data_IF_246065592293
#
_entry.id   IF_246065592293
#
_cell.length_a   1.000
_cell.length_b   1.000
_cell.length_c   1.000
_cell.angle_alpha   90.00
_cell.angle_beta   90.00
_cell.angle_gamma   90.00
#
_symmetry.space_group_name_H-M   'P 1'
#
loop_
_entity.id
_entity.type
_entity.pdbx_description
1 polymer ?
#
# COMPACT_ATOMS: atom_id res chain seq x y z
N UNK A 1 -17.53 -0.48 18.91
CA UNK A 1 -16.22 0.35 17.93
C UNK A 1 -16.60 1.60 18.23
N UNK A 2 -15.83 2.97 18.71
CA UNK A 2 -16.94 4.25 18.59
C UNK A 2 -16.17 5.03 17.74
N UNK A 3 -16.67 5.61 17.31
CA UNK A 3 -15.38 6.82 16.17
C UNK A 3 -14.06 7.72 16.58
N UNK A 4 -13.90 7.10 17.79
CA UNK A 4 -12.79 7.49 18.14
C UNK A 4 -11.43 6.36 18.45
N UNK A 5 -11.95 5.09 18.29
CA UNK A 5 -10.99 4.06 18.29
C UNK A 5 -10.40 3.33 17.63
N UNK A 6 -9.38 3.56 17.97
CA UNK A 6 -7.84 3.05 16.83
C UNK A 6 -8.55 1.74 15.74
N UNK A 7 -9.14 1.02 16.44
CA UNK A 7 -10.05 0.15 15.62
C UNK A 7 -8.77 -0.97 14.87
N UNK A 8 -8.31 -1.34 15.98
CA UNK A 8 -6.63 -2.61 14.92
C UNK A 8 -6.84 -3.38 14.29
N UNK A 9 -8.29 -4.39 14.36
CA UNK A 9 -8.26 -5.45 13.84
C UNK A 9 -9.49 -5.13 12.57
N UNK A 10 -9.78 -4.01 12.09
CA UNK A 10 -10.60 -3.61 10.73
C UNK A 10 -9.69 -3.53 9.80
N UNK A 11 -10.11 -3.79 8.79
CA UNK A 11 -8.98 -3.97 7.21
C UNK A 11 -9.06 -1.96 6.94
N UNK A 12 -7.85 -1.66 6.64
CA UNK A 12 -8.33 -0.14 5.66
C UNK A 12 -8.65 -0.66 4.10
N UNK A 13 -9.32 0.60 3.28
CA UNK A 13 -9.58 0.91 2.07
C UNK A 13 -8.08 0.94 1.82
N UNK A 14 -8.21 1.02 -0.20
CA UNK A 14 -7.60 1.63 -0.67
C UNK A 14 -6.93 2.77 -0.60
N UNK A 15 -8.37 3.76 -0.57
CA UNK A 15 -8.86 5.15 -0.20
C UNK A 15 -7.92 5.33 0.97
N UNK A 16 -8.08 4.51 2.03
CA UNK A 16 -7.08 5.33 3.03
C UNK A 16 -5.72 4.98 3.03
N UNK A 17 -5.28 4.37 2.12
CA UNK A 17 -3.97 4.61 2.00
C UNK A 17 -3.53 5.70 0.93
N UNK A 18 -4.03 5.35 -0.22
CA UNK A 18 -3.77 6.45 -0.85
C UNK A 18 -3.75 8.10 0.07
N UNK A 19 -4.95 8.02 0.94
CA UNK A 19 -4.97 9.35 1.81
C UNK A 19 -4.21 9.70 2.65
N UNK A 20 -3.25 8.47 3.62
CA UNK A 20 -2.23 8.76 4.05
C UNK A 20 -0.88 9.25 3.54
N UNK A 21 -0.24 8.47 2.40
CA UNK A 21 0.62 9.12 1.73
C UNK A 21 0.39 10.22 1.32
N UNK A 22 -0.35 11.00 0.77
CA UNK A 22 -1.16 12.54 0.34
C UNK A 22 -0.83 13.18 1.58
N UNK A 23 -0.91 13.05 3.04
CA UNK A 23 -1.37 13.44 4.25
C UNK A 23 0.08 13.80 4.55
N UNK A 24 0.95 12.48 4.22
CA UNK A 24 2.46 13.28 4.18
C UNK A 24 2.85 13.85 3.45
N UNK A 25 2.36 13.73 2.34
CA UNK A 25 3.18 14.49 1.33
C UNK A 25 2.76 15.94 1.75
N UNK A 26 2.16 16.39 2.38
CA UNK A 26 1.53 17.65 2.89
C UNK A 26 0.23 18.21 2.14
N UNK A 27 -0.32 16.97 1.49
CA UNK A 27 -1.52 17.26 0.68
C UNK A 27 -1.36 17.93 -0.59
N UNK A 28 -0.42 17.89 -1.35
CA UNK A 28 -0.05 18.57 -2.85
C UNK A 28 -1.47 18.80 -3.47
N UNK A 29 -1.24 19.40 -4.37
CA UNK A 29 -2.55 19.71 -5.60
C UNK A 29 -2.87 18.59 -6.17
N UNK A 30 -4.40 18.41 -6.25
CA UNK A 30 -4.75 17.13 -7.20
C UNK A 30 -4.41 16.74 -8.60
N UNK A 31 -3.88 15.49 -8.74
CA UNK A 31 -3.66 15.10 -10.78
C UNK A 31 -4.85 15.44 -11.50
N UNK A 32 -4.57 15.26 -12.36
CA UNK A 32 -5.61 15.16 -13.30
C UNK A 32 -5.84 13.52 -13.90
N UNK A 33 -6.02 12.48 -12.98
CA UNK A 33 -6.77 10.78 -13.00
C UNK A 33 -8.01 11.17 -12.39
N UNK A 34 -8.94 10.29 -13.58
CA UNK A 34 -10.26 10.18 -13.47
C UNK A 34 -10.67 9.06 -13.17
N UNK A 35 -11.43 8.02 -12.16
CA UNK A 35 -11.76 7.30 -11.65
C UNK A 35 -13.16 7.40 -12.07
N UNK A 36 -13.98 6.32 -12.67
CA UNK A 36 -15.90 6.19 -12.57
C UNK A 36 -16.27 6.13 -11.47
N UNK A 37 -15.67 5.46 -10.41
CA UNK A 37 -15.90 5.30 -9.09
C UNK A 37 -15.48 6.05 -8.09
N UNK A 38 -14.40 7.45 -8.37
CA UNK A 38 -14.09 8.29 -7.59
C UNK A 38 -15.18 9.72 -7.83
N UNK A 39 -16.27 10.12 -7.11
CA UNK A 39 -16.71 11.01 -7.02
C UNK A 39 -16.05 12.14 -6.50
N UNK A 40 -15.93 13.59 -7.36
CA UNK A 40 -16.01 14.87 -6.76
C UNK A 40 -16.11 15.48 -5.83
N UNK A 41 -15.42 15.25 -5.03
CA UNK A 41 -15.31 16.12 -3.69
C UNK A 41 -15.59 14.93 -2.73
N UNK A 42 -15.50 13.95 -3.00
CA UNK A 42 -15.29 13.14 -2.03
C UNK A 42 -13.87 12.63 -1.28
N UNK A 43 -13.59 13.08 0.23
CA UNK A 43 -12.73 12.70 1.31
C UNK A 43 -11.76 11.83 0.63
N UNK A 44 -11.46 11.41 -0.26
CA UNK A 44 -9.96 10.48 -0.82
C UNK A 44 -10.00 10.90 -2.11
N UNK A 45 -10.67 11.89 -2.82
CA UNK A 45 -10.71 12.03 -4.33
C UNK A 45 -9.45 12.99 -4.67
N UNK A 46 -9.12 13.94 -4.19
CA UNK A 46 -7.90 14.45 -4.75
C UNK A 46 -6.26 13.47 -3.97
N UNK A 47 -6.41 12.95 -3.29
CA UNK A 47 -5.65 11.86 -2.46
C UNK A 47 -5.24 10.85 -3.48
N UNK A 48 -6.10 10.49 -3.54
CA UNK A 48 -6.36 8.71 -4.78
C UNK A 48 -5.63 9.45 -7.03
N UNK A 49 -6.47 10.80 -6.59
CA UNK A 49 -5.82 11.71 -8.24
C UNK A 49 -4.78 12.42 -8.08
N UNK A 50 -4.02 12.72 -7.48
CA UNK A 50 -2.91 12.35 -7.12
C UNK A 50 -1.89 11.36 -6.79
N UNK A 51 -2.16 10.24 -6.04
CA UNK A 51 -1.24 9.30 -6.16
C UNK A 51 -1.12 8.54 -7.00
N UNK A 52 -2.16 8.60 -8.13
CA UNK A 52 -1.96 7.77 -9.70
C UNK A 52 -1.31 8.76 -10.54
N UNK A 53 -1.65 10.36 -10.35
CA UNK A 53 -1.12 11.43 -11.14
C UNK A 53 0.90 11.02 -10.87
N UNK A 54 0.98 10.40 -10.19
CA UNK A 54 2.69 10.30 -9.66
C UNK A 54 2.43 8.76 -9.90
N UNK A 55 1.77 7.93 -10.44
CA UNK A 55 2.21 6.36 -10.59
C UNK A 55 1.99 5.82 -9.19
N UNK A 56 2.22 6.32 -8.66
CA UNK A 56 2.37 5.38 -6.97
C UNK A 56 1.32 4.67 -6.59
N UNK A 57 -0.35 4.78 -7.00
CA UNK A 57 -1.82 3.66 -7.20
C UNK A 57 -1.79 3.68 -8.85
N UNK A 58 -2.60 2.49 -8.79
CA UNK A 58 -2.94 2.03 -9.92
C UNK A 58 -4.55 1.44 -9.78
N UNK A 59 -5.47 2.18 -10.68
CA UNK A 59 -7.16 1.14 -10.70
C UNK A 59 -7.14 0.20 -10.90
N UNK A 60 -8.34 -1.27 -11.23
CA UNK A 60 -8.82 -1.53 -12.11
C UNK A 60 -9.58 -1.56 -13.39
N UNK A 61 -8.69 -0.86 -14.33
CA UNK A 61 -9.23 -0.25 -15.93
C UNK A 61 -9.92 1.27 -15.18
N UNK A 62 -11.12 1.20 -15.67
CA UNK A 62 -11.46 2.78 -15.35
C UNK A 62 -12.20 2.52 -13.64
N UNK A 63 -11.74 1.96 -12.88
CA UNK A 63 -12.53 2.21 -12.03
C UNK A 63 -10.72 1.76 -10.59
N UNK A 64 -11.31 2.58 -9.44
CA UNK A 64 -10.11 2.61 -8.61
C UNK A 64 -10.50 1.48 -7.74
N UNK A 65 -11.56 1.35 -6.77
CA UNK A 65 -12.26 0.70 -5.71
C UNK A 65 -11.36 1.38 -4.61
N UNK A 66 -11.94 2.56 -4.33
CA UNK A 66 -11.76 3.50 -3.26
C UNK A 66 -12.35 2.93 -1.69
N UNK A 67 -13.26 1.84 -1.96
CA UNK A 67 -13.46 0.88 -0.74
C UNK A 67 -13.37 -0.47 -0.33
N UNK A 68 -12.62 -0.60 -1.35
CA UNK A 68 -12.46 -2.16 -1.50
C UNK A 68 -11.12 -2.06 -0.34
N UNK A 69 -11.22 -3.55 0.51
CA UNK A 69 -9.53 -3.73 1.25
C UNK A 69 -8.79 -3.85 0.68
N UNK A 70 -7.62 -2.65 1.15
CA UNK A 70 -6.51 -2.97 0.76
C UNK A 70 -5.97 -4.56 0.88
N UNK A 71 -5.60 -5.25 -0.10
CA UNK A 71 -4.75 -6.37 0.28
C UNK A 71 -3.25 -6.27 0.88
N UNK A 72 -2.57 -7.15 1.46
CA UNK A 72 -0.88 -7.16 1.71
C UNK A 72 0.08 -6.71 0.28
N UNK A 73 -0.23 -7.56 -0.76
CA UNK A 73 0.34 -7.11 -1.71
C UNK A 73 0.03 -5.78 -2.64
N UNK A 74 -1.15 -5.37 -2.39
CA UNK A 74 -1.27 -3.89 -2.61
C UNK A 74 -0.51 -3.12 -2.08
N UNK A 75 -0.44 -2.92 -0.67
CA UNK A 75 -0.22 -2.13 0.23
C UNK A 75 1.43 -2.22 -0.19
N UNK A 76 2.24 -3.29 -0.51
CA UNK A 76 3.50 -3.35 -0.60
C UNK A 76 3.97 -2.75 -2.20
N UNK A 77 3.08 -3.16 -2.91
CA UNK A 77 3.33 -2.59 -4.22
C UNK A 77 2.67 -1.00 -4.16
N UNK A 78 2.21 -0.18 -3.70
CA UNK A 78 2.32 1.34 -3.26
C UNK A 78 3.54 1.59 -2.65
N UNK A 79 3.81 1.03 -1.59
CA UNK A 79 4.88 1.83 -1.40
C UNK A 79 6.27 1.47 -1.52
N UNK A 80 6.23 0.59 -2.78
CA UNK A 80 7.22 0.23 -3.32
C UNK A 80 7.34 1.33 -4.74
N UNK A 81 6.43 1.62 -5.14
CA UNK A 81 6.47 2.68 -5.75
C UNK A 81 6.53 4.00 -5.66
N UNK A 82 5.80 4.57 -4.36
CA UNK A 82 6.04 5.53 -3.61
C UNK A 82 7.07 5.67 -2.84
N UNK A 83 8.22 4.54 -3.05
CA UNK A 83 9.53 4.85 -2.83
C UNK A 83 10.30 5.02 -4.14
N UNK A 84 9.77 4.47 -5.01
CA UNK A 84 10.63 4.95 -5.81
C UNK A 84 10.33 6.22 -6.74
N UNK A 85 9.15 6.76 -6.57
CA UNK A 85 8.61 8.32 -6.59
C UNK A 85 9.48 9.35 -5.68
N UNK A 86 9.55 9.10 -4.61
CA UNK A 86 10.79 9.75 -3.42
C UNK A 86 12.31 9.67 -4.03
N UNK A 87 12.82 8.98 -5.11
CA UNK A 87 13.83 8.62 -4.93
C UNK A 87 15.12 7.40 -3.84
N UNK A 88 13.26 7.16 -2.69
CA UNK A 88 14.16 6.24 -1.94
C UNK A 88 14.77 4.94 -2.18
N UNK A 89 15.46 4.36 -1.63
CA UNK A 89 16.45 3.12 -1.60
C UNK A 89 15.73 1.69 -1.93
N UNK A 90 15.06 1.29 -3.27
CA UNK A 90 14.28 0.22 -3.92
C UNK A 90 15.18 -1.03 -3.52
N UNK A 91 16.28 -0.97 -3.93
CA UNK A 91 17.44 -2.79 -3.81
C UNK A 91 18.14 -3.25 -2.81
N UNK A 92 17.50 -3.17 -2.18
CA UNK A 92 17.73 -4.57 -0.89
C UNK A 92 17.34 -5.43 -1.36
N UNK A 93 18.74 -6.60 -1.22
CA UNK A 93 18.96 -7.92 -1.65
C UNK A 93 18.99 -8.89 -0.81
N UNK A 94 17.88 -10.21 -1.16
CA UNK A 94 18.30 -10.94 0.35
C UNK A 94 17.37 -11.86 -0.65
N UNK A 95 16.51 -12.73 -0.17
CA UNK A 95 15.69 -14.34 -0.41
C UNK A 95 14.31 -13.45 -0.72
N UNK A 96 14.06 -12.18 -0.51
CA UNK A 96 12.53 -11.37 -0.33
C UNK A 96 11.71 -12.58 -0.19
N UNK A 97 10.57 -13.35 -0.77
CA UNK A 97 9.50 -14.24 -0.26
C UNK A 97 10.16 -15.40 -0.76
N UNK A 98 11.37 -15.51 -0.95
CA UNK A 98 11.93 -16.98 -1.15
C UNK A 98 11.55 -18.05 0.01
N UNK A 99 11.22 -19.04 0.33
CA UNK A 99 10.85 -19.83 1.35
C UNK A 99 9.44 -19.67 1.89
N UNK A 100 9.11 -18.55 1.61
CA UNK A 100 7.45 -18.50 2.26
C UNK A 100 6.24 -19.75 1.28
N UNK A 101 5.52 -19.97 1.92
CA UNK A 101 4.51 -21.39 1.49
C UNK A 101 3.53 -20.61 0.23
N UNK A 102 3.14 -19.71 0.31
CA UNK A 102 2.29 -18.97 -0.41
C UNK A 102 2.79 -18.35 -1.68
N UNK A 103 4.28 -17.73 -1.22
CA UNK A 103 4.96 -17.11 -2.09
C UNK A 103 4.47 -17.00 -4.10
N UNK A 104 3.94 -18.19 -4.20
CA UNK A 104 3.88 -18.65 -5.87
C UNK A 104 2.07 -17.68 -5.85
N UNK A 105 1.43 -17.45 -4.63
CA UNK A 105 -0.45 -16.49 -4.93
C UNK A 105 0.14 -15.24 -5.02
N UNK A 106 1.48 -15.04 -5.07
CA UNK A 106 1.26 -13.60 -5.41
C UNK A 106 1.01 -13.09 -6.78
N UNK A 107 0.44 -11.96 -7.24
CA UNK A 107 0.20 -11.40 -8.17
C UNK A 107 1.39 -11.11 -8.93
N UNK A 108 1.40 -11.47 -9.90
CA UNK A 108 3.06 -10.97 -10.83
C UNK A 108 3.02 -9.50 -10.88
N UNK A 109 2.57 -8.48 -10.79
CA UNK A 109 2.54 -7.26 -10.84
C UNK A 109 3.37 -7.01 -9.44
N UNK A 110 2.78 -7.45 -8.75
CA UNK A 110 3.54 -7.25 -6.70
C UNK A 110 5.07 -8.46 -6.42
N UNK A 111 4.65 -8.83 -7.09
CA UNK A 111 6.43 -10.13 -7.10
C UNK A 111 7.46 -9.48 -6.46
N UNK A 112 7.88 -8.78 -7.33
CA UNK A 112 9.16 -7.15 -7.00
C UNK A 112 8.99 -6.80 -5.89
N UNK A 113 7.79 -6.28 -5.47
CA UNK A 113 7.34 -5.31 -4.35
C UNK A 113 7.07 -6.56 -3.11
N UNK A 114 6.29 -7.22 -3.28
CA UNK A 114 7.00 -8.35 -2.04
C UNK A 114 8.17 -8.71 -1.52
N UNK A 115 9.15 -9.24 -2.91
CA UNK A 115 10.59 -9.18 -2.74
C UNK A 115 11.38 -8.14 -1.57
N UNK A 116 10.92 -7.19 -2.31
CA UNK A 116 11.40 -5.60 -1.74
C UNK A 116 11.03 -5.61 -0.31
N UNK A 117 9.83 -5.37 0.01
CA UNK A 117 9.11 -5.57 1.40
C UNK A 117 9.65 -6.42 2.07
N UNK A 118 9.55 -7.46 2.09
CA UNK A 118 10.03 -8.43 2.81
C UNK A 118 12.05 -8.27 3.16
N UNK A 119 12.68 -7.68 2.22
CA UNK A 119 14.04 -7.70 2.36
C UNK A 119 14.22 -6.10 3.05
N UNK A 120 13.60 -5.66 2.94
CA UNK A 120 13.76 -4.39 3.94
C UNK A 120 13.08 -4.70 4.77
N UNK A 121 12.56 -5.07 5.49
CA UNK A 121 11.62 -5.70 6.83
C UNK A 121 10.84 -4.52 6.93
N UNK A 122 9.96 -4.52 5.53
CA UNK A 122 8.45 -3.66 5.99
C UNK A 122 7.60 -4.61 6.35
N UNK A 123 7.51 -5.98 5.37
CA UNK A 123 6.69 -6.58 5.49
C UNK A 123 7.30 -7.93 5.92
N UNK A 124 6.72 -8.52 7.03
CA UNK A 124 6.46 -10.27 7.56
C UNK A 124 5.70 -11.17 7.29
N UNK A 125 6.10 -12.67 7.75
CA UNK A 125 5.03 -13.36 7.10
C UNK A 125 4.05 -13.55 8.48
N UNK A 126 2.52 -14.20 8.21
CA UNK A 126 2.11 -14.05 9.93
C UNK A 126 1.81 -15.31 10.43
N UNK A 127 2.96 -16.06 10.11
CA UNK A 127 3.00 -17.36 11.08
C UNK A 127 2.79 -18.43 10.44
N UNK A 128 3.78 -19.15 10.77
CA UNK A 128 3.39 -20.98 9.60
C UNK A 128 3.71 -20.31 8.23
N UNK A 129 5.32 -19.98 8.02
CA UNK A 129 5.66 -19.48 7.00
C UNK A 129 4.78 -19.15 5.90
N UNK A 130 3.93 -17.93 6.08
CA UNK A 130 2.63 -17.50 4.98
C UNK A 130 2.89 -16.24 5.15
N UNK A 131 2.55 -15.27 4.09
CA UNK A 131 2.66 -13.78 3.60
C UNK A 131 1.56 -13.84 3.70
N UNK A 132 0.32 -14.44 3.22
CA UNK A 132 -1.12 -14.01 3.00
C UNK A 132 -1.03 -12.84 2.12
N UNK A 133 -0.55 -13.12 0.38
CA UNK A 133 -1.05 -11.69 -0.01
C UNK A 133 -1.55 -10.65 -0.65
N UNK A 134 -3.00 -12.19 -0.60
CA UNK A 134 -4.29 -11.52 -1.31
C UNK A 134 -5.01 -11.27 -0.11
N UNK A 135 -4.37 -11.36 1.27
CA UNK A 135 -5.78 -10.93 2.18
C UNK A 135 -5.59 -10.04 2.58
N UNK A 136 -6.41 -8.69 3.12
CA UNK A 136 -7.30 -7.46 3.59
C UNK A 136 -6.25 -7.67 4.39
N UNK A 137 -5.34 -6.38 4.68
CA UNK A 137 -4.60 -5.67 5.92
C UNK A 137 -5.16 -4.91 6.91
N UNK A 138 -5.36 -5.04 7.85
CA UNK A 138 -5.63 -4.72 9.22
C UNK A 138 -4.87 -3.34 9.38
N UNK A 139 -5.51 -2.98 9.98
CA UNK A 139 -5.20 -1.18 10.52
C UNK A 139 -4.08 -1.52 11.46
N UNK A 140 -3.80 -2.49 12.35
CA UNK A 140 -2.39 -2.43 13.12
C UNK A 140 -1.85 -3.18 11.96
N UNK A 141 -1.44 -4.00 10.82
CA UNK A 141 -0.64 -4.77 9.80
C UNK A 141 -0.70 -3.03 8.90
N UNK A 142 -1.17 -3.01 8.52
CA UNK A 142 -0.60 -1.33 7.69
C UNK A 142 -0.14 -0.44 8.92
N UNK A 143 -0.28 0.11 9.47
CA UNK A 143 0.47 0.64 10.58
C UNK A 143 1.91 0.69 10.60
N UNK A 144 1.83 -0.87 11.11
CA UNK A 144 3.42 -1.66 11.23
C UNK A 144 3.99 -1.68 9.78
N UNK A 145 3.40 -1.37 9.29
CA UNK A 145 4.00 -1.67 7.77
C UNK A 145 4.75 -0.37 7.45
N UNK A 146 3.98 0.52 7.18
CA UNK A 146 4.12 1.91 7.25
C UNK A 146 4.84 3.01 8.25
N UNK A 147 5.27 2.48 9.59
CA UNK A 147 5.95 2.96 10.34
C UNK A 147 7.28 2.42 10.07
N UNK A 148 7.94 0.49 9.46
CA UNK A 148 8.86 0.42 9.08
C UNK A 148 9.22 1.47 7.94
N UNK A 149 8.27 1.11 7.23
CA UNK A 149 8.54 2.63 5.62
C UNK A 149 9.15 3.71 6.19
N UNK A 150 8.71 4.28 6.94
CA UNK A 150 8.85 5.48 7.17
C UNK A 150 10.57 5.66 7.83
N UNK A 151 10.57 4.59 9.32
CA UNK A 151 12.04 4.28 9.78
C UNK A 151 13.20 4.25 8.93
N UNK A 152 12.83 3.22 7.82
CA UNK A 152 13.55 2.15 7.45
C UNK A 152 14.29 2.77 5.72
N UNK A 153 13.28 3.11 5.34
CA UNK A 153 12.97 3.60 3.69
C UNK A 153 13.05 5.17 3.41
N UNK A 154 11.67 5.76 4.18
CA UNK A 154 11.90 7.30 4.11
C UNK A 154 12.78 7.99 4.75
N UNK A 155 14.05 8.51 4.40
CA UNK A 155 15.26 9.37 4.79
C UNK A 155 15.90 10.27 3.66
#
# INVERSE_FOLDING_TARGET
>A
MSDREFAPGSTLTRAMVAQMLYSLEGKPAAGSADFADVAEGAWYADAISWAAGEGIVSGYGDTFGPNDPITREQLAAILYRYAQNEGYKTSQSGKGTEGYLDASSISSYAVKAMDWAVNAGLLSGKGNNTLAPTAGATRAEVAQIFMNFCKDIAK
#
